data_IF_719826848228
#
_entry.id   IF_719826848228
#
_cell.length_a   1.000
_cell.length_b   1.000
_cell.length_c   1.000
_cell.angle_alpha   90.00
_cell.angle_beta   90.00
_cell.angle_gamma   90.00
#
_symmetry.space_group_name_H-M   'P 1'
#
loop_
_entity.id
_entity.type
_entity.pdbx_description
1 polymer ?
#
# COMPACT_ATOMS: atom_id res chain seq x y z
N UNK A 1 -25.34 -30.15 20.58
CA UNK A 1 -24.56 -29.79 21.06
C UNK A 1 -23.76 -29.36 19.86
N UNK A 2 -22.96 -27.87 19.60
CA UNK A 2 -21.72 -28.38 19.35
C UNK A 2 -21.66 -26.53 19.22
N UNK A 3 -20.90 -26.36 20.43
CA UNK A 3 -20.57 -24.52 20.91
C UNK A 3 -19.71 -24.29 19.68
N UNK A 4 -19.37 -23.45 18.84
CA UNK A 4 -18.37 -22.77 18.50
C UNK A 4 -17.92 -21.30 19.26
N UNK A 5 -16.36 -21.60 19.95
CA UNK A 5 -16.18 -20.32 20.68
C UNK A 5 -15.96 -19.28 19.73
N UNK A 6 -16.52 -18.00 20.34
CA UNK A 6 -16.07 -16.82 19.14
C UNK A 6 -14.71 -16.48 20.21
N UNK A 7 -13.69 -16.46 19.34
CA UNK A 7 -12.61 -15.69 19.78
C UNK A 7 -12.40 -14.47 19.31
N UNK A 8 -12.67 -13.58 20.11
CA UNK A 8 -12.60 -12.37 20.56
C UNK A 8 -10.86 -11.58 19.91
N UNK A 9 -11.17 -10.98 18.71
CA UNK A 9 -9.93 -10.17 18.03
C UNK A 9 -9.76 -9.07 18.82
N UNK A 10 -8.63 -9.17 19.61
CA UNK A 10 -8.96 -7.95 20.40
C UNK A 10 -7.51 -7.50 19.65
N UNK A 11 -8.47 -5.95 19.17
CA UNK A 11 -7.41 -4.96 18.84
C UNK A 11 -6.33 -4.55 19.91
N UNK A 12 -4.93 -4.42 19.76
CA UNK A 12 -3.84 -3.97 20.32
C UNK A 12 -2.93 -2.63 20.12
N UNK A 13 -2.79 -1.76 20.81
CA UNK A 13 -2.21 -0.75 20.45
C UNK A 13 -0.76 -0.76 19.57
N UNK A 14 -0.78 0.16 19.15
CA UNK A 14 0.57 0.17 18.27
C UNK A 14 1.91 0.05 19.37
N UNK A 15 2.75 -0.92 18.96
CA UNK A 15 3.80 -1.17 20.20
C UNK A 15 4.70 -0.21 20.33
N UNK A 16 5.33 -0.04 21.76
CA UNK A 16 6.19 1.69 21.51
C UNK A 16 7.35 1.62 20.85
N UNK A 17 6.76 3.02 19.91
CA UNK A 17 8.11 3.81 19.58
C UNK A 17 9.31 3.86 20.52
N UNK A 18 10.49 2.98 20.41
CA UNK A 18 11.90 3.23 21.05
C UNK A 18 12.30 4.45 20.65
N UNK A 19 12.36 5.43 20.99
CA UNK A 19 12.59 7.10 20.42
C UNK A 19 14.23 6.84 20.33
N UNK A 20 15.00 6.93 19.17
CA UNK A 20 16.38 6.90 19.14
C UNK A 20 16.78 8.73 19.00
N UNK A 21 16.95 9.06 19.71
CA UNK A 21 17.19 10.72 20.02
C UNK A 21 19.06 10.22 19.13
N UNK A 22 19.14 11.17 17.72
CA UNK A 22 20.63 11.35 17.13
C UNK A 22 20.64 13.43 17.06
N UNK A 23 21.57 13.66 17.91
CA UNK A 23 22.08 14.85 17.32
C UNK A 23 23.54 14.72 17.53
N UNK A 24 24.00 15.50 16.42
CA UNK A 24 25.12 16.36 16.10
C UNK A 24 25.70 16.75 15.08
N UNK A 25 26.29 18.27 15.56
CA UNK A 25 26.29 19.11 14.39
C UNK A 25 27.73 19.21 14.12
N UNK A 26 28.51 19.48 12.91
CA UNK A 26 30.01 20.28 12.50
C UNK A 26 29.41 20.74 11.03
N UNK A 27 29.98 22.45 11.47
CA UNK A 27 30.05 23.05 9.94
C UNK A 27 31.38 22.80 9.23
N UNK A 28 31.90 23.34 8.14
CA UNK A 28 32.82 23.70 7.46
C UNK A 28 32.38 24.07 5.79
N UNK A 29 33.19 24.97 5.32
CA UNK A 29 33.13 25.74 3.88
C UNK A 29 34.28 25.41 3.31
N UNK A 30 34.27 25.88 1.93
CA UNK A 30 33.14 26.66 0.69
C UNK A 30 33.82 26.27 -1.12
N UNK A 31 32.71 26.25 -1.62
CA UNK A 31 32.66 26.51 -3.13
C UNK A 31 31.65 26.94 -3.66
N UNK A 32 31.73 27.96 -4.47
CA UNK A 32 30.88 28.30 -5.35
C UNK A 32 30.61 27.67 -6.94
N UNK A 33 29.59 26.90 -7.48
CA UNK A 33 29.68 26.23 -8.41
C UNK A 33 28.33 25.99 -9.05
N UNK A 34 27.74 26.79 -10.08
CA UNK A 34 26.39 26.57 -10.90
C UNK A 34 24.86 25.63 -10.12
N UNK A 35 24.26 26.86 -9.69
CA UNK A 35 23.01 26.81 -10.29
C UNK A 35 22.35 26.23 -11.34
N UNK A 36 22.64 24.73 -11.27
CA UNK A 36 21.29 24.03 -12.24
C UNK A 36 19.81 23.47 -11.86
N UNK A 37 18.86 24.54 -12.46
CA UNK A 37 17.54 24.43 -11.83
C UNK A 37 16.89 22.48 -12.53
N UNK A 38 16.84 22.40 -11.70
CA UNK A 38 16.10 20.75 -12.13
C UNK A 38 14.74 21.10 -11.96
N UNK A 39 14.33 21.86 -12.27
CA UNK A 39 12.73 21.94 -12.40
C UNK A 39 11.74 21.27 -13.41
N UNK A 40 11.06 20.76 -13.47
CA UNK A 40 10.28 20.59 -15.12
C UNK A 40 10.24 19.35 -15.27
N UNK A 41 10.13 18.07 -14.85
CA UNK A 41 10.20 16.50 -15.07
C UNK A 41 8.59 16.10 -14.17
N UNK A 42 7.68 16.91 -15.58
CA UNK A 42 6.21 16.67 -15.52
C UNK A 42 5.38 16.21 -14.57
N UNK A 43 5.02 17.14 -13.70
CA UNK A 43 4.12 16.44 -12.41
C UNK A 43 3.01 16.86 -13.84
N UNK A 44 2.16 15.60 -14.42
CA UNK A 44 0.76 15.50 -14.62
C UNK A 44 -0.22 15.89 -13.32
N UNK A 45 -1.08 17.08 -13.67
CA UNK A 45 -1.59 17.50 -13.12
C UNK A 45 -2.76 16.70 -12.57
N UNK A 46 -3.64 16.25 -11.47
CA UNK A 46 -4.21 15.15 -11.23
C UNK A 46 -5.61 15.61 -11.03
N UNK A 47 -6.44 14.96 -12.31
CA UNK A 47 -8.32 15.04 -11.89
C UNK A 47 -8.12 14.14 -10.88
N UNK A 48 -9.09 14.83 -9.42
CA UNK A 48 -9.00 13.54 -8.41
C UNK A 48 -10.16 13.26 -8.89
N UNK A 49 -10.29 12.17 -8.36
CA UNK A 49 -11.85 11.33 -8.35
C UNK A 49 -12.60 12.07 -7.17
N UNK A 50 -14.20 12.30 -7.68
CA UNK A 50 -14.94 13.21 -6.93
C UNK A 50 -15.49 12.56 -5.99
N UNK A 51 -15.82 10.77 -5.94
CA UNK A 51 -15.75 10.42 -5.35
C UNK A 51 -14.96 9.73 -3.92
N UNK A 52 -15.41 10.01 -2.44
CA UNK A 52 -14.82 9.26 -1.34
C UNK A 52 -14.89 7.62 -1.31
N UNK A 53 -13.54 6.99 -1.55
CA UNK A 53 -13.97 5.88 -1.53
C UNK A 53 -13.22 5.63 0.00
N UNK A 54 -14.14 4.28 0.19
CA UNK A 54 -13.62 3.56 1.67
C UNK A 54 -13.36 2.63 1.30
N UNK A 55 -11.98 1.67 1.91
CA UNK A 55 -11.37 1.26 1.83
C UNK A 55 -10.88 0.17 3.23
N UNK A 56 -12.07 -1.77 3.39
CA UNK A 56 -12.02 -2.32 4.39
C UNK A 56 -10.89 -3.06 4.61
N UNK A 57 -10.01 -2.93 5.58
CA UNK A 57 -8.82 -4.01 5.84
C UNK A 57 -8.65 -4.25 7.48
N UNK A 58 -7.46 -4.68 7.76
CA UNK A 58 -7.15 -5.06 9.00
C UNK A 58 -6.05 -5.78 8.75
N UNK A 59 -4.85 -6.04 9.95
CA UNK A 59 -4.13 -6.46 10.40
C UNK A 59 -3.86 -7.37 10.70
N UNK A 60 -3.60 -8.75 10.90
CA UNK A 60 -3.37 -10.17 11.29
C UNK A 60 -2.47 -10.60 11.60
N UNK A 61 -1.70 -10.39 13.20
CA UNK A 61 -0.38 -11.21 13.75
C UNK A 61 -0.08 -12.59 12.65
N UNK A 62 1.12 -12.65 12.08
CA UNK A 62 1.98 -13.58 11.97
C UNK A 62 2.87 -13.67 12.38
N UNK A 63 3.73 -14.85 12.84
CA UNK A 63 4.41 -15.32 13.67
C UNK A 63 6.08 -14.50 13.97
N UNK A 64 6.35 -13.73 12.85
CA UNK A 64 7.47 -13.56 12.79
C UNK A 64 6.82 -11.79 11.74
N UNK A 65 5.95 -11.87 10.99
CA UNK A 65 5.33 -11.12 9.74
C UNK A 65 3.64 -10.17 10.21
N UNK A 66 3.02 -9.94 8.99
CA UNK A 66 2.10 -9.43 8.77
C UNK A 66 1.40 -10.01 7.57
N UNK A 67 0.24 -10.43 7.92
CA UNK A 67 -1.07 -10.33 7.39
C UNK A 67 -1.67 -9.31 6.96
N UNK A 68 -1.72 -9.00 5.79
CA UNK A 68 -2.59 -7.74 5.37
C UNK A 68 -4.02 -8.56 5.23
N UNK A 69 -4.86 -8.28 5.57
CA UNK A 69 -6.60 -8.86 5.29
C UNK A 69 -7.53 -7.62 5.19
N UNK A 70 -8.06 -7.61 3.77
CA UNK A 70 -9.11 -6.61 2.90
C UNK A 70 -10.53 -7.54 2.73
N UNK A 71 -11.35 -6.80 2.45
CA UNK A 71 -12.31 -7.61 2.02
C UNK A 71 -13.33 -6.03 1.29
N UNK A 72 -14.19 -6.49 0.45
CA UNK A 72 -14.92 -5.75 -0.26
C UNK A 72 -16.40 -6.30 -1.24
N UNK A 73 -17.08 -5.44 -1.69
CA UNK A 73 -18.48 -5.90 -2.16
C UNK A 73 -17.85 -6.03 -3.91
N UNK A 74 -16.64 -6.39 -4.30
CA UNK A 74 -16.30 -7.37 -5.63
C UNK A 74 -14.76 -7.65 -5.15
N UNK A 75 -14.01 -8.26 -5.66
CA UNK A 75 -13.36 -8.30 -5.89
C UNK A 75 -11.89 -7.47 -6.59
N UNK A 76 -12.02 -6.52 -6.94
CA UNK A 76 -11.82 -5.50 -7.59
C UNK A 76 -11.35 -4.16 -6.25
N UNK A 77 -12.89 -4.47 -5.28
CA UNK A 77 -12.82 -3.44 -4.52
C UNK A 77 -11.69 -3.89 -3.28
N UNK A 78 -11.40 -5.46 -3.32
CA UNK A 78 -10.57 -5.80 -2.43
C UNK A 78 -9.32 -5.76 -2.98
N UNK A 79 -8.59 -6.06 -4.27
CA UNK A 79 -7.56 -5.60 -4.85
C UNK A 79 -7.27 -3.98 -4.08
N UNK A 80 -8.26 -3.15 -4.61
CA UNK A 80 -7.54 -2.00 -4.05
C UNK A 80 -7.57 -1.81 -2.83
N UNK A 81 -8.04 -2.66 -2.14
CA UNK A 81 -8.50 -2.35 -0.41
C UNK A 81 -7.10 -3.04 0.07
N UNK A 82 -6.58 -3.55 -0.43
CA UNK A 82 -4.76 -4.64 0.34
C UNK A 82 -4.10 -3.57 -0.37
N UNK A 83 -4.27 -3.26 -1.55
CA UNK A 83 -2.97 -2.49 -2.04
C UNK A 83 -3.03 -1.00 -1.40
N UNK A 84 -4.05 -0.60 -0.28
CA UNK A 84 -3.97 1.31 -0.15
C UNK A 84 -3.69 0.12 1.85
N UNK A 85 -4.09 -0.75 1.93
CA UNK A 85 -3.94 -1.36 3.47
C UNK A 85 -2.09 -1.30 3.41
N UNK A 86 -1.69 -1.85 2.30
CA UNK A 86 -0.26 -2.20 2.15
C UNK A 86 0.44 -1.01 2.58
N UNK A 87 0.31 0.41 1.74
CA UNK A 87 0.64 1.40 2.11
C UNK A 87 0.58 2.05 3.50
N UNK A 88 -0.69 2.13 3.82
CA UNK A 88 -0.90 2.29 5.27
C UNK A 88 -0.30 2.00 6.55
N UNK A 89 0.37 0.33 6.41
CA UNK A 89 1.07 0.08 7.22
C UNK A 89 2.55 0.68 7.07
N UNK A 90 2.89 1.42 6.12
CA UNK A 90 4.25 1.61 5.84
C UNK A 90 4.38 3.22 6.04
N UNK A 91 3.49 3.92 6.02
CA UNK A 91 2.75 4.90 6.40
C UNK A 91 1.64 5.73 6.73
N UNK A 92 1.00 6.31 7.40
CA UNK A 92 0.17 7.22 7.66
C UNK A 92 -0.42 7.46 6.70
N UNK A 93 -1.71 7.26 5.40
CA UNK A 93 -1.92 7.28 4.12
C UNK A 93 -3.09 8.54 4.32
N UNK A 94 -3.58 8.94 5.79
CA UNK A 94 -4.29 10.03 5.90
C UNK A 94 -3.66 11.26 5.74
N UNK A 95 -2.42 11.25 6.16
CA UNK A 95 -1.60 12.67 5.76
C UNK A 95 -1.12 12.67 4.61
N UNK A 96 -1.22 11.80 3.59
CA UNK A 96 -0.95 11.96 2.25
C UNK A 96 -2.10 12.82 1.43
N UNK A 97 -1.54 13.66 0.45
CA UNK A 97 -2.16 14.40 -0.45
C UNK A 97 -2.04 13.89 -1.80
N UNK A 98 -2.99 13.74 -2.63
CA UNK A 98 -3.90 13.37 -4.30
C UNK A 98 -2.79 14.26 -4.88
N UNK A 99 -1.60 14.78 -5.38
CA UNK A 99 -0.87 15.71 -6.12
C UNK A 99 -0.51 14.74 -7.22
N UNK A 100 -0.06 13.73 -7.22
CA UNK A 100 0.12 13.25 -8.51
C UNK A 100 -0.11 11.65 -8.50
N UNK A 101 0.47 11.14 -9.60
CA UNK A 101 -0.27 9.59 -9.85
C UNK A 101 0.95 9.18 -10.84
N UNK A 102 0.85 7.50 -10.45
CA UNK A 102 1.39 6.85 -11.05
C UNK A 102 0.84 5.63 -12.02
N UNK A 103 1.37 5.23 -13.38
CA UNK A 103 0.16 4.10 -13.82
C UNK A 103 1.03 2.74 -13.28
N UNK A 104 0.49 1.85 -12.89
CA UNK A 104 0.60 1.10 -12.40
C UNK A 104 0.22 -0.59 -13.67
N UNK A 105 0.61 -1.42 -14.36
CA UNK A 105 0.23 -3.06 -15.04
C UNK A 105 0.64 -4.06 -14.49
N UNK A 106 0.21 -4.85 -14.26
CA UNK A 106 0.58 -6.35 -13.95
C UNK A 106 -0.24 -7.39 -14.50
N UNK A 107 0.27 -8.73 -14.79
CA UNK A 107 -0.32 -9.17 -15.51
C UNK A 107 0.12 -11.02 -14.85
N UNK A 108 -0.68 -11.51 -14.44
CA UNK A 108 -0.74 -13.01 -14.05
C UNK A 108 -0.90 -14.32 -14.82
N UNK A 109 -0.09 -14.97 -14.28
CA UNK A 109 -1.26 -17.00 -14.51
C UNK A 109 -2.45 -17.13 -14.18
N UNK A 110 -3.11 -16.71 -13.03
CA UNK A 110 -3.71 -16.74 -12.31
C UNK A 110 -4.60 -15.54 -11.09
N UNK A 111 -5.41 -15.47 -10.65
CA UNK A 111 -5.81 -14.39 -9.71
C UNK A 111 -5.10 -13.57 -8.91
N UNK A 112 -4.45 -15.02 -8.04
CA UNK A 112 -3.38 -14.95 -7.10
C UNK A 112 -2.10 -14.24 -7.99
N UNK A 113 -1.57 -14.85 -8.67
CA UNK A 113 -0.53 -14.10 -9.77
C UNK A 113 -0.32 -12.94 -9.78
N UNK A 114 -1.85 -12.68 -9.96
CA UNK A 114 -2.40 -10.93 -10.68
C UNK A 114 -1.94 -10.53 -9.36
N UNK A 115 -2.66 -10.77 -8.42
CA UNK A 115 -2.70 -9.93 -7.04
C UNK A 115 -1.18 -9.49 -6.64
N UNK A 116 -0.67 -10.63 -6.75
CA UNK A 116 0.60 -10.89 -6.02
C UNK A 116 1.92 -9.68 -7.07
N UNK A 117 1.65 -10.21 -8.54
CA UNK A 117 2.26 -8.84 -9.15
C UNK A 117 1.61 -7.92 -8.73
N UNK A 118 0.49 -6.97 -9.09
CA UNK A 118 -0.16 -6.20 -8.61
C UNK A 118 0.62 -5.23 -7.45
N UNK A 119 0.92 -6.17 -6.54
CA UNK A 119 0.78 -5.60 -5.24
C UNK A 119 2.12 -5.30 -5.21
N UNK A 120 3.49 -5.59 -5.81
CA UNK A 120 5.11 -6.05 -6.27
C UNK A 120 5.13 -4.70 -7.10
N UNK A 121 4.43 -4.55 -7.70
CA UNK A 121 4.76 -3.38 -8.82
C UNK A 121 3.91 -2.38 -7.59
N UNK A 122 3.36 -2.48 -6.51
CA UNK A 122 3.08 -0.98 -6.24
C UNK A 122 3.82 -0.60 -5.18
N UNK A 123 4.60 -1.95 -4.57
CA UNK A 123 5.95 -1.60 -3.70
C UNK A 123 6.83 -1.44 -3.88
N UNK A 124 6.72 -1.25 -5.64
CA UNK A 124 8.42 -1.00 -5.73
C UNK A 124 8.26 0.34 -5.97
N UNK A 125 6.98 1.12 -6.15
CA UNK A 125 6.59 2.15 -6.28
C UNK A 125 7.10 3.43 -5.30
N UNK A 126 7.09 2.37 -3.55
CA UNK A 126 7.66 3.17 -2.81
C UNK A 126 9.02 2.51 -2.50
N UNK A 127 9.96 1.08 -3.01
CA UNK A 127 11.04 0.84 -2.54
C UNK A 127 11.87 1.70 -3.82
N UNK A 128 11.77 2.17 -4.49
CA UNK A 128 11.98 3.02 -5.64
C UNK A 128 12.26 4.98 -5.54
N UNK A 129 10.96 5.20 -5.34
CA UNK A 129 10.86 6.29 -5.49
C UNK A 129 9.98 7.23 -4.15
N UNK A 130 9.73 6.28 -3.15
CA UNK A 130 9.49 6.31 -1.81
C UNK A 130 7.66 6.89 -1.97
N UNK A 131 6.98 6.77 -3.42
CA UNK A 131 5.84 6.92 -3.97
C UNK A 131 5.10 6.31 -2.79
N UNK A 132 3.58 7.23 -2.24
CA UNK A 132 2.61 6.94 -1.27
C UNK A 132 1.79 6.80 -2.04
N UNK A 133 0.50 5.68 -2.25
CA UNK A 133 -0.55 5.79 -2.74
C UNK A 133 -1.55 5.75 -1.70
N UNK A 134 -2.70 6.89 -1.81
CA UNK A 134 -3.57 7.03 -1.00
C UNK A 134 -4.89 6.67 -1.51
N UNK A 135 -5.22 6.56 -3.08
CA UNK A 135 -6.41 6.20 -3.67
C UNK A 135 -5.47 5.30 -4.88
N UNK A 136 -6.32 4.21 -5.00
CA UNK A 136 -5.79 3.13 -6.39
C UNK A 136 -7.08 3.76 -7.46
N UNK A 137 -7.03 3.95 -8.41
CA UNK A 137 -8.04 3.28 -9.83
C UNK A 137 -7.62 2.63 -10.31
N UNK A 138 -8.54 0.90 -10.94
CA UNK A 138 -8.23 0.40 -11.62
C UNK A 138 -8.52 0.77 -13.31
N UNK A 139 -8.51 0.82 -13.89
CA UNK A 139 -9.09 1.31 -15.36
C UNK A 139 -9.18 0.01 -16.20
N UNK A 140 -8.44 -1.17 -15.78
CA UNK A 140 -9.01 -2.59 -16.70
C UNK A 140 -8.66 -3.17 -15.93
N UNK A 141 -9.70 -4.47 -15.27
CA UNK A 141 -9.31 -5.26 -14.85
C UNK A 141 -9.94 -6.62 -15.47
N UNK A 142 -9.12 -7.54 -16.08
CA UNK A 142 -9.52 -8.39 -17.01
C UNK A 142 -9.05 -9.79 -16.50
N UNK A 143 -10.16 -10.58 -15.70
CA UNK A 143 -9.82 -11.69 -15.29
C UNK A 143 -9.70 -13.33 -16.07
N UNK A 144 -9.85 -12.92 -17.77
CA UNK A 144 -9.77 -13.66 -18.41
C UNK A 144 -8.30 -13.87 -18.81
N UNK A 145 -7.73 -12.96 -19.29
CA UNK A 145 -6.33 -12.60 -19.60
C UNK A 145 -5.67 -12.53 -18.09
N UNK A 146 -6.00 -12.37 -16.98
CA UNK A 146 -5.10 -11.93 -16.28
C UNK A 146 -4.34 -11.00 -16.51
N UNK A 147 -4.83 -9.82 -16.76
CA UNK A 147 -4.41 -8.45 -16.62
C UNK A 147 -5.16 -7.54 -15.78
N UNK A 148 -4.52 -6.87 -15.23
CA UNK A 148 -4.10 -5.42 -14.29
C UNK A 148 -4.19 -3.91 -14.91
N UNK A 149 -4.73 -2.53 -14.82
CA UNK A 149 -3.85 -1.65 -15.17
C UNK A 149 -4.66 -0.68 -14.56
N UNK A 150 -4.12 0.38 -13.41
CA UNK A 150 -4.07 1.47 -12.43
C UNK A 150 -3.58 2.66 -12.65
N UNK A 151 -3.89 3.49 -12.00
CA UNK A 151 -3.20 4.35 -11.68
C UNK A 151 -3.49 4.70 -9.79
N UNK A 152 -2.20 4.85 -9.09
CA UNK A 152 -1.79 4.81 -7.75
C UNK A 152 -2.00 6.82 -7.50
N UNK A 153 -1.99 6.80 -6.94
CA UNK A 153 -2.70 8.41 -6.73
C UNK A 153 -2.20 8.93 -4.99
N UNK A 154 -1.01 10.11 -5.19
CA UNK A 154 -0.71 9.98 -4.06
C UNK A 154 0.55 11.19 -3.97
N UNK A 155 1.86 11.19 -3.30
CA UNK A 155 2.88 11.87 -3.39
C UNK A 155 4.27 11.46 -2.93
N UNK A 156 5.31 11.51 -2.91
CA UNK A 156 6.26 11.03 -2.40
C UNK A 156 6.30 11.47 -0.88
N UNK A 157 6.60 10.07 -0.44
CA UNK A 157 7.26 10.09 0.96
C UNK A 157 8.08 11.84 2.17
N UNK A 158 7.51 11.81 2.91
CA UNK A 158 8.38 12.86 3.37
C UNK A 158 8.41 13.08 5.11
N UNK A 159 10.09 12.70 6.03
CA UNK A 159 9.85 12.27 7.19
C UNK A 159 9.49 13.66 7.97
N UNK A 160 9.17 14.88 7.04
CA UNK A 160 8.60 16.14 8.43
C UNK A 160 7.32 15.96 7.97
N UNK A 161 6.75 15.48 7.24
CA UNK A 161 5.13 15.37 7.31
C UNK A 161 4.77 14.48 6.98
N UNK A 162 5.12 13.21 7.39
CA UNK A 162 4.52 11.96 6.68
C UNK A 162 5.39 10.86 7.66
N UNK A 163 4.31 10.63 8.39
CA UNK A 163 4.16 9.04 9.75
C UNK A 163 4.69 7.81 9.13
N UNK A 164 6.76 7.63 9.48
CA UNK A 164 6.30 6.56 9.80
C UNK A 164 6.19 5.51 9.99
N UNK A 165 5.01 4.36 9.50
CA UNK A 165 4.89 3.10 10.11
C UNK A 165 6.14 2.17 10.15
N UNK A 166 5.57 0.78 9.80
CA UNK A 166 6.65 -0.22 9.24
C UNK A 166 6.66 -0.69 7.90
N UNK A 167 8.25 -0.74 7.54
CA UNK A 167 8.97 -0.79 6.18
C UNK A 167 7.93 -2.32 5.97
N UNK A 168 7.84 -2.45 4.47
CA UNK A 168 7.63 -3.81 4.43
C UNK A 168 8.44 -4.36 3.21
N UNK A 169 9.46 -5.46 3.59
CA UNK A 169 10.64 -5.93 2.41
C UNK A 169 10.04 -6.65 1.37
N UNK A 170 8.75 -7.03 1.60
CA UNK A 170 8.64 -8.14 0.48
C UNK A 170 7.11 -8.71 0.34
N UNK A 171 6.36 -8.76 -0.80
CA UNK A 171 4.89 -9.10 -0.56
C UNK A 171 5.31 -10.34 -1.41
N UNK A 172 4.31 -11.68 -0.54
CA UNK A 172 4.77 -13.02 -0.65
C UNK A 172 3.81 -13.82 -1.10
N UNK A 173 4.24 -15.04 -1.98
CA UNK A 173 2.91 -15.99 -2.58
C UNK A 173 2.63 -16.57 -1.04
N UNK A 174 3.08 -16.97 -0.21
CA UNK A 174 3.00 -17.78 0.73
C UNK A 174 1.71 -17.52 1.62
N UNK A 175 0.71 -18.52 1.50
CA UNK A 175 -0.26 -17.99 2.55
C UNK A 175 -1.20 -16.96 1.50
N UNK A 176 -1.02 -16.61 0.66
CA UNK A 176 -1.62 -15.68 -0.63
C UNK A 176 -3.46 -16.26 -0.30
N UNK A 177 -4.31 -15.88 -0.09
CA UNK A 177 -5.76 -16.67 -0.07
C UNK A 177 -6.84 -15.46 -0.95
N UNK A 178 -7.50 -15.78 -1.71
CA UNK A 178 -8.28 -14.96 -1.94
C UNK A 178 -10.01 -15.82 -1.40
N UNK A 179 -11.06 -15.62 -1.17
CA UNK A 179 -11.97 -15.99 -0.60
C UNK A 179 -13.24 -15.03 -1.39
N UNK A 180 -14.33 -15.74 -1.84
CA UNK A 180 -15.48 -15.52 -2.31
C UNK A 180 -16.61 -15.87 -1.60
N UNK A 181 -17.76 -15.23 -0.71
CA UNK A 181 -18.81 -15.28 0.27
C UNK A 181 -19.98 -15.69 -0.80
N UNK A 182 -20.99 -16.37 -0.02
CA UNK A 182 -22.41 -16.46 -0.83
C UNK A 182 -23.64 -15.08 -1.22
N UNK A 183 -22.69 -13.85 -0.59
CA UNK A 183 -23.16 -12.49 -0.20
C UNK A 183 -22.72 -11.46 -0.95
N UNK A 184 -21.88 -12.17 -2.31
CA UNK A 184 -21.04 -11.33 -3.09
C UNK A 184 -19.90 -10.73 -2.42
N UNK A 185 -19.29 -11.02 -1.19
CA UNK A 185 -18.34 -10.22 -1.02
C UNK A 185 -17.20 -11.04 -0.73
N UNK A 186 -16.00 -10.41 -0.97
CA UNK A 186 -14.58 -10.76 -1.12
C UNK A 186 -13.76 -10.32 0.08
N UNK A 187 -12.86 -12.13 -0.08
CA UNK A 187 -11.65 -11.48 0.85
C UNK A 187 -10.48 -11.85 0.62
N UNK A 188 -9.41 -10.91 1.26
CA UNK A 188 -7.88 -11.48 0.23
C UNK A 188 -6.87 -10.84 1.37
N UNK A 189 -6.34 -12.08 1.69
CA UNK A 189 -4.81 -12.25 2.82
C UNK A 189 -3.69 -12.24 1.86
N UNK A 190 -3.04 -11.43 2.32
CA UNK A 190 -1.41 -11.40 1.91
C UNK A 190 -0.56 -11.30 3.00
N UNK A 191 0.18 -12.11 3.29
CA UNK A 191 1.34 -12.22 4.24
C UNK A 191 2.68 -11.49 3.82
N UNK A 192 3.29 -10.56 4.15
CA UNK A 192 4.35 -9.84 4.00
C UNK A 192 5.58 -9.65 4.84
N UNK A 193 6.62 -9.88 4.35
CA UNK A 193 8.24 -9.97 5.10
C UNK A 193 8.22 -8.12 5.75
N UNK A 194 7.99 -8.01 6.72
CA UNK A 194 8.45 -6.88 7.43
C UNK A 194 9.63 -6.24 8.27
#
# INVERSE_FOLDING_TARGET
MCERSKEEIVSLPQRNRRKVNACYLSEEEVSEGEEKSWEDSYVEKVNLPEKKKEYKYEYLDHTADVILHSYGNSLQESFISVGISMFNYMCNVNNVKLLMKRRVKAKGECTEDLLYNFLTELHFLYGNEYFICKDIDIVTFDMENFYIEAYGYGEHFSPSKHESGTEIKAITKHELKIISHSDDTWEIFVLVDI
#
